data_IF_434536380560
#
_entry.id   IF_434536380560
#
_cell.length_a   1.000
_cell.length_b   1.000
_cell.length_c   1.000
_cell.angle_alpha   90.00
_cell.angle_beta   90.00
_cell.angle_gamma   90.00
#
_symmetry.space_group_name_H-M   'P 1'
#
loop_
_entity.id
_entity.type
_entity.pdbx_description
1 polymer ?
#
# COMPACT_ATOMS: atom_id res chain seq x y z
N UNK A 1 -22.94 12.47 3.93
CA UNK A 1 -23.60 11.27 3.29
C UNK A 1 -21.42 10.92 2.50
N UNK A 2 -20.81 10.11 3.35
CA UNK A 2 -20.09 9.56 2.81
C UNK A 2 -19.76 9.26 1.60
N UNK A 3 -19.37 9.53 0.41
CA UNK A 3 -19.24 8.68 -1.02
C UNK A 3 -18.17 7.64 -0.66
N UNK A 4 -18.66 6.23 -0.93
CA UNK A 4 -17.94 5.04 -0.59
C UNK A 4 -16.70 5.04 -0.56
N UNK A 5 -16.41 5.24 0.41
CA UNK A 5 -14.67 4.92 0.48
C UNK A 5 -14.92 3.19 -0.36
N UNK A 6 -13.86 2.85 -1.25
CA UNK A 6 -13.56 1.87 -1.69
C UNK A 6 -12.33 1.05 -0.71
N UNK A 7 -12.54 0.13 -0.10
CA UNK A 7 -11.67 -0.40 0.74
C UNK A 7 -10.51 -1.14 0.06
N UNK A 8 -9.51 -1.49 0.60
CA UNK A 8 -8.61 -2.11 -0.17
C UNK A 8 -8.66 -3.34 -0.53
N UNK A 9 -9.16 -4.18 -1.39
CA UNK A 9 -9.40 -5.11 -1.89
C UNK A 9 -8.24 -5.71 -3.11
N UNK A 10 -8.41 -7.27 -3.62
CA UNK A 10 -7.68 -7.93 -4.61
C UNK A 10 -8.23 -7.24 -5.83
N UNK A 11 -7.53 -6.84 -7.26
CA UNK A 11 -7.94 -6.47 -7.99
C UNK A 11 -8.91 -5.13 -8.16
N UNK A 12 -8.67 -4.41 -7.31
CA UNK A 12 -9.56 -3.09 -7.01
C UNK A 12 -9.70 -2.11 -8.27
N UNK A 13 -9.28 -2.12 -9.05
CA UNK A 13 -9.33 -1.65 -10.53
C UNK A 13 -10.30 -2.57 -11.73
N UNK A 14 -11.01 -3.70 -11.19
CA UNK A 14 -10.91 -4.89 -12.08
C UNK A 14 -10.88 -5.04 -13.17
N UNK A 15 -9.06 -5.13 -13.13
CA UNK A 15 -8.30 -5.42 -14.64
C UNK A 15 -8.78 -7.06 -14.78
N UNK A 16 -9.24 -7.01 -16.47
CA UNK A 16 -9.36 -8.79 -16.85
C UNK A 16 -8.33 -9.67 -16.80
N UNK A 17 -7.19 -8.67 -16.75
CA UNK A 17 -6.04 -9.84 -16.65
C UNK A 17 -4.47 -9.11 -15.81
N UNK A 18 -3.68 -9.87 -15.03
CA UNK A 18 -2.96 -9.60 -14.47
C UNK A 18 -1.51 -9.49 -15.16
N UNK A 19 -1.73 -10.54 -16.10
CA UNK A 19 -0.76 -10.70 -17.08
C UNK A 19 -0.04 -9.76 -17.78
N UNK A 20 -0.41 -8.51 -18.26
CA UNK A 20 -0.06 -7.45 -19.06
C UNK A 20 0.65 -6.59 -17.92
N UNK A 21 1.66 -6.13 -18.68
CA UNK A 21 2.37 -4.78 -17.91
C UNK A 21 0.99 -3.65 -17.65
N UNK A 22 1.12 -3.00 -16.67
CA UNK A 22 0.18 -2.04 -16.51
C UNK A 22 0.59 -0.74 -17.56
N UNK A 23 1.87 -0.70 -18.18
CA UNK A 23 1.90 0.26 -19.11
C UNK A 23 0.82 -0.35 -20.84
N UNK A 24 0.76 -1.49 -20.17
CA UNK A 24 -0.14 -2.04 -21.59
C UNK A 24 -1.30 -1.93 -21.69
N UNK A 25 -2.13 -1.54 -20.48
CA UNK A 25 -3.64 -1.07 -20.52
C UNK A 25 -4.21 0.15 -20.56
N UNK A 26 -4.63 0.78 -21.98
CA UNK A 26 -4.61 1.87 -22.36
C UNK A 26 -5.73 2.71 -21.38
N UNK A 27 -6.43 2.34 -20.29
CA UNK A 27 -7.71 2.83 -20.03
C UNK A 27 -7.33 3.20 -18.30
N UNK A 28 -6.52 2.34 -17.72
CA UNK A 28 -5.89 2.29 -16.75
C UNK A 28 -5.32 3.75 -15.71
N UNK A 29 -5.42 4.42 -16.89
CA UNK A 29 -5.36 5.97 -15.69
C UNK A 29 -7.22 6.65 -15.44
N UNK A 30 -8.15 6.41 -16.17
CA UNK A 30 -9.43 6.53 -16.04
C UNK A 30 -9.84 5.52 -14.83
N UNK A 31 -9.29 4.52 -15.23
CA UNK A 31 -9.77 3.05 -13.83
C UNK A 31 -8.98 3.41 -12.59
N UNK A 32 -8.09 4.05 -12.13
CA UNK A 32 -7.22 4.76 -10.85
C UNK A 32 -8.63 5.56 -10.76
N UNK A 33 -8.71 6.79 -11.50
CA UNK A 33 -9.36 7.80 -11.08
C UNK A 33 -10.66 7.36 -10.29
N UNK A 34 -11.50 5.83 -11.28
CA UNK A 34 -12.91 5.84 -10.49
C UNK A 34 -12.60 4.89 -9.22
N UNK A 35 -11.40 3.91 -9.74
CA UNK A 35 -11.46 3.32 -8.54
C UNK A 35 -10.56 3.39 -7.03
N UNK A 36 -9.69 4.22 -7.18
CA UNK A 36 -8.62 4.11 -6.24
C UNK A 36 -9.07 5.98 -5.92
N UNK A 37 -9.41 6.09 -4.82
CA UNK A 37 -9.77 7.28 -4.02
C UNK A 37 -8.19 8.35 -3.80
N UNK A 38 -8.34 9.27 -3.98
CA UNK A 38 -7.08 10.23 -3.43
C UNK A 38 -6.45 9.78 -2.38
N UNK A 39 -6.78 9.31 -1.10
CA UNK A 39 -6.90 9.26 0.25
C UNK A 39 -5.78 8.20 -0.06
N UNK A 40 -6.42 6.88 -0.14
CA UNK A 40 -5.78 5.58 -0.84
C UNK A 40 -4.50 5.63 -1.71
N UNK A 41 -4.63 6.61 -3.00
CA UNK A 41 -3.39 6.62 -3.50
C UNK A 41 -2.21 7.86 -2.55
N UNK A 42 -2.67 8.42 -1.39
CA UNK A 42 -1.40 9.31 -1.44
C UNK A 42 -0.83 8.93 -0.12
N UNK A 43 -1.84 7.33 1.03
CA UNK A 43 -1.30 6.42 1.38
C UNK A 43 -0.24 5.90 1.02
N UNK A 44 -1.07 4.94 -0.06
CA UNK A 44 0.44 3.89 -0.59
C UNK A 44 1.42 4.73 -0.96
N UNK A 45 1.45 5.78 -1.45
CA UNK A 45 2.61 6.29 -1.83
C UNK A 45 4.04 6.76 -0.70
N UNK A 46 2.82 7.48 0.14
CA UNK A 46 3.63 8.25 1.10
C UNK A 46 3.87 7.58 2.63
N UNK A 47 2.78 6.73 2.98
CA UNK A 47 3.24 6.10 4.23
C UNK A 47 4.44 6.38 4.97
N UNK A 48 5.40 5.31 4.28
CA UNK A 48 6.68 5.21 4.49
C UNK A 48 7.78 6.38 4.81
N UNK A 49 7.43 7.48 4.11
CA UNK A 49 8.34 8.78 4.02
C UNK A 49 7.72 9.51 5.10
N UNK A 50 6.25 9.41 5.69
CA UNK A 50 6.08 9.81 7.21
C UNK A 50 6.75 9.02 8.17
N UNK A 51 6.36 8.06 7.96
CA UNK A 51 7.43 6.71 9.22
C UNK A 51 8.48 7.56 9.39
N UNK A 52 9.46 7.72 8.69
CA UNK A 52 10.91 8.06 8.52
C UNK A 52 11.24 9.35 9.30
N UNK A 53 10.14 10.02 9.34
CA UNK A 53 10.43 11.62 9.80
C UNK A 53 10.26 11.71 10.93
N UNK A 54 8.60 11.12 11.66
CA UNK A 54 8.15 11.28 12.85
C UNK A 54 9.12 10.26 14.05
N UNK A 55 9.41 10.93 15.11
CA UNK A 55 10.17 10.68 16.17
C UNK A 55 9.79 9.57 16.92
N UNK A 56 8.45 9.93 17.20
CA UNK A 56 7.82 9.31 18.06
C UNK A 56 6.77 8.70 17.66
N UNK A 57 6.41 7.12 17.34
CA UNK A 57 5.56 6.63 16.67
C UNK A 57 4.38 6.05 17.58
N UNK A 58 3.60 6.20 17.83
CA UNK A 58 2.59 5.54 18.76
C UNK A 58 2.67 3.73 18.45
N UNK A 59 2.82 3.06 19.27
CA UNK A 59 2.67 1.46 19.28
C UNK A 59 1.22 0.79 19.10
N UNK A 60 0.37 1.63 18.46
CA UNK A 60 -1.03 1.47 18.00
C UNK A 60 -0.76 1.62 16.35
N UNK A 61 0.03 2.15 16.01
CA UNK A 61 0.18 2.67 14.95
C UNK A 61 1.26 1.36 14.76
N UNK A 62 2.37 1.29 14.69
CA UNK A 62 3.30 0.19 14.79
C UNK A 62 2.44 -0.97 14.81
N UNK A 63 1.77 -1.23 15.71
CA UNK A 63 0.42 -2.73 15.76
C UNK A 63 -0.16 -2.69 14.41
N UNK A 64 -0.89 -1.58 13.93
CA UNK A 64 -1.58 -1.34 12.80
C UNK A 64 -1.01 -2.08 11.68
N UNK A 65 0.27 -1.42 11.60
CA UNK A 65 1.58 -1.57 10.47
C UNK A 65 1.84 -2.71 10.04
N UNK A 66 2.43 -3.68 11.36
CA UNK A 66 2.58 -4.66 11.48
C UNK A 66 1.56 -6.05 11.12
N UNK A 67 0.59 -5.66 11.39
CA UNK A 67 -0.68 -6.76 10.93
C UNK A 67 -1.15 -5.83 9.40
N UNK A 68 -0.94 -4.97 8.85
CA UNK A 68 -1.22 -4.86 7.40
C UNK A 68 -0.19 -5.72 6.77
N UNK A 69 1.03 -5.61 7.28
CA UNK A 69 2.56 -6.10 6.54
C UNK A 69 2.38 -8.02 6.61
N UNK A 70 1.28 -8.20 7.42
CA UNK A 70 1.13 -9.81 7.91
C UNK A 70 0.61 -10.25 7.45
N UNK A 71 -0.98 -9.77 6.32
CA UNK A 71 -2.06 -9.69 6.09
C UNK A 71 -1.94 -10.15 4.76
N UNK A 72 -2.77 -10.53 4.15
CA UNK A 72 -3.04 -10.56 2.51
C UNK A 72 -3.70 -8.92 2.14
N UNK A 73 -3.99 -8.20 3.16
CA UNK A 73 -4.11 -6.73 2.92
C UNK A 73 -2.88 -6.42 2.12
N UNK A 74 -1.49 -6.23 2.42
CA UNK A 74 -0.15 -6.38 2.09
C UNK A 74 -0.18 -6.33 0.68
N UNK A 75 -0.79 -7.67 0.12
CA UNK A 75 -0.79 -7.62 -1.24
C UNK A 75 -1.72 -6.64 -2.40
N UNK A 76 -2.89 -6.44 -1.84
CA UNK A 76 -3.66 -5.39 -1.72
C UNK A 76 -2.95 -4.18 -1.77
N UNK A 77 -2.12 -3.55 -1.34
CA UNK A 77 -1.82 -2.46 -0.93
C UNK A 77 -0.78 -2.35 -2.32
N UNK A 78 0.37 -3.12 -2.38
CA UNK A 78 0.88 -3.78 -3.21
C UNK A 78 0.41 -3.57 -4.65
N UNK A 79 -0.35 -3.78 -4.87
CA UNK A 79 -1.29 -3.96 -6.13
C UNK A 79 -1.60 -2.40 -6.70
N UNK A 80 -1.74 -2.08 -5.65
CA UNK A 80 -2.24 -0.64 -5.82
C UNK A 80 -0.91 0.39 -5.49
N UNK A 81 -0.09 -0.01 -5.34
CA UNK A 81 1.50 0.69 -5.38
C UNK A 81 2.10 -0.01 -7.05
N UNK A 82 1.55 -0.93 -7.41
CA UNK A 82 2.60 -0.99 -9.15
C UNK A 82 1.02 -0.46 -9.37
N UNK A 83 -0.20 -0.43 -10.04
CA UNK A 83 -0.75 0.54 -10.35
C UNK A 83 -0.69 1.77 -10.66
N UNK A 84 -0.39 2.64 -9.75
CA UNK A 84 -0.01 3.84 -9.12
C UNK A 84 1.24 4.48 -9.62
N UNK A 85 2.18 3.34 -9.88
CA UNK A 85 3.42 3.80 -10.40
C UNK A 85 4.34 4.03 -8.50
N UNK A 86 3.59 3.79 -7.88
CA UNK A 86 4.40 3.86 -6.63
C UNK A 86 5.75 2.44 -6.45
N UNK A 87 6.98 2.72 -5.94
CA UNK A 87 7.99 2.40 -5.96
C UNK A 87 7.72 1.49 -4.09
N UNK A 88 7.41 0.16 -4.33
CA UNK A 88 7.54 -0.46 -2.77
C UNK A 88 9.19 -0.68 -2.24
N UNK A 89 10.28 -1.14 -3.63
CA UNK A 89 11.25 -0.75 -2.50
C UNK A 89 12.00 0.63 -2.20
N UNK A 90 11.64 1.52 -2.56
CA UNK A 90 12.42 2.85 -2.29
C UNK A 90 11.07 3.29 -1.09
N UNK A 91 10.01 3.03 -0.87
CA UNK A 91 9.09 3.21 0.16
C UNK A 91 9.96 1.83 1.57
N UNK A 92 9.75 0.50 1.26
CA UNK A 92 10.42 0.66 2.50
C UNK A 92 11.67 0.21 2.90
N UNK A 93 12.78 0.91 2.25
CA UNK A 93 13.97 1.33 2.45
C UNK A 93 13.96 2.33 3.43
N UNK A 94 12.99 2.84 3.76
CA UNK A 94 12.87 4.07 4.79
C UNK A 94 12.06 3.12 6.18
N UNK A 95 11.66 1.96 6.17
CA UNK A 95 10.99 1.82 7.33
C UNK A 95 11.85 1.65 8.14
N UNK A 96 11.42 2.45 9.71
CA UNK A 96 12.76 2.52 11.06
C UNK A 96 13.29 1.43 11.21
N UNK A 97 14.13 1.19 11.67
CA UNK A 97 14.38 -0.16 12.38
C UNK A 97 13.88 -0.62 13.21
N UNK A 98 13.31 0.39 14.06
CA UNK A 98 11.95 0.14 15.36
C UNK A 98 11.17 -1.10 14.39
N UNK A 99 10.39 -1.18 12.92
CA UNK A 99 9.39 -1.96 12.74
C UNK A 99 10.13 -3.12 12.68
N UNK A 100 11.71 -3.42 12.29
CA UNK A 100 12.43 -4.16 12.14
C UNK A 100 12.72 -5.09 13.44
N UNK A 101 12.38 -4.09 14.13
CA UNK A 101 12.95 -5.06 15.97
C UNK A 101 11.61 -5.48 15.97
N UNK A 102 10.35 -5.74 15.96
CA UNK A 102 9.20 -6.02 16.16
C UNK A 102 9.12 -7.10 15.67
N UNK A 103 10.31 -7.82 14.63
CA UNK A 103 9.99 -9.15 14.73
C UNK A 103 9.41 -10.00 13.72
N UNK A 104 9.98 -9.80 12.04
CA UNK A 104 9.97 -10.76 11.36
C UNK A 104 10.94 -11.73 11.89
N UNK A 105 10.88 -12.38 13.32
CA UNK A 105 11.83 -13.73 13.30
C UNK A 105 10.75 -14.08 12.66
N UNK A 106 11.53 -15.16 11.64
CA UNK A 106 10.99 -17.01 11.55
C UNK A 106 10.54 -17.51 12.97
N UNK A 107 9.57 -18.11 12.60
CA UNK A 107 8.85 -18.86 13.63
C UNK A 107 9.12 -20.08 12.48
N UNK A 108 10.42 -20.72 12.54
CA UNK A 108 10.54 -22.26 11.93
C UNK A 108 9.66 -23.18 12.56
#
# INVERSE_FOLDING_TARGET
MLHGEKRLQFNICDLSTSFLPNSSIPELTSLIQDKIGEALTYASQFWTSHLAVVQDVPTSTLETIRTLLSTIQFFHWLEVMSITGASPLQSLSFIPRQVSSLGLSSKT
#
